data_IF_951303401965
#
_entry.id   IF_951303401965
#
_cell.length_a   1.000
_cell.length_b   1.000
_cell.length_c   1.000
_cell.angle_alpha   90.00
_cell.angle_beta   90.00
_cell.angle_gamma   90.00
#
_symmetry.space_group_name_H-M   'P 1'
#
loop_
_entity.id
_entity.type
_entity.pdbx_description
1 polymer ?
#
# COMPACT_ATOMS: atom_id res chain seq x y z
N UNK A 1 18.38 -16.46 4.05
CA UNK A 1 19.32 -15.88 3.91
C UNK A 1 19.32 -14.13 4.23
N UNK A 2 20.39 -13.74 5.51
CA UNK A 2 20.56 -11.89 5.04
C UNK A 2 21.69 -11.40 4.18
N UNK A 3 21.45 -10.55 3.43
CA UNK A 3 22.81 -10.47 2.56
C UNK A 3 22.97 -8.68 2.65
N UNK A 4 23.96 -8.26 3.37
CA UNK A 4 24.88 -7.02 3.43
C UNK A 4 24.52 -6.03 1.90
N UNK A 5 24.22 -5.11 1.63
CA UNK A 5 24.65 -4.67 0.25
C UNK A 5 24.85 -3.01 0.62
N UNK A 6 25.49 -2.34 -0.04
CA UNK A 6 26.04 -0.80 -0.29
C UNK A 6 25.92 -0.55 -1.07
N UNK A 7 24.30 0.42 -1.01
CA UNK A 7 23.62 1.32 -2.24
C UNK A 7 24.08 2.79 -2.41
N UNK A 8 25.45 3.09 -3.21
CA UNK A 8 25.64 4.27 -2.65
C UNK A 8 26.69 4.22 -1.52
N UNK A 9 26.14 5.32 -0.94
CA UNK A 9 26.48 5.54 1.08
C UNK A 9 25.50 5.23 1.63
N UNK A 10 24.49 3.98 1.12
CA UNK A 10 23.65 3.57 2.05
C UNK A 10 23.66 1.78 1.98
N UNK A 11 24.43 1.40 3.83
CA UNK A 11 24.26 -0.25 3.88
C UNK A 11 22.72 -0.43 4.14
N UNK A 12 22.51 -1.47 3.17
CA UNK A 12 21.24 -2.49 3.47
C UNK A 12 21.33 -3.64 3.62
N UNK A 13 20.39 -4.03 4.37
CA UNK A 13 20.32 -5.46 4.65
C UNK A 13 19.04 -6.10 3.94
N UNK A 14 19.63 -6.73 3.26
CA UNK A 14 18.40 -7.70 2.45
C UNK A 14 17.72 -8.98 3.12
N UNK A 15 16.41 -9.14 3.60
CA UNK A 15 15.75 -10.14 4.06
C UNK A 15 15.03 -11.05 3.04
N UNK A 16 15.89 -12.65 2.52
CA UNK A 16 15.49 -13.23 1.45
C UNK A 16 14.94 -14.62 2.04
N UNK A 17 14.50 -14.64 3.21
CA UNK A 17 13.85 -16.15 4.25
C UNK A 17 12.57 -15.71 4.78
N UNK A 18 11.75 -16.66 4.92
CA UNK A 18 10.61 -15.98 5.89
C UNK A 18 10.34 -16.43 7.30
N UNK A 19 11.59 -17.22 7.57
CA UNK A 19 11.76 -17.59 9.31
C UNK A 19 12.60 -15.95 9.96
N UNK A 20 13.65 -15.65 9.24
CA UNK A 20 14.25 -14.51 9.28
C UNK A 20 13.35 -13.30 9.02
N UNK A 21 12.31 -13.32 8.53
CA UNK A 21 11.72 -12.37 8.30
C UNK A 21 10.51 -12.00 9.27
N UNK A 22 10.03 -13.52 9.83
CA UNK A 22 9.14 -13.70 11.13
C UNK A 22 9.78 -12.69 12.29
N UNK A 23 11.14 -13.71 12.24
CA UNK A 23 11.96 -12.99 13.61
C UNK A 23 12.30 -11.53 13.41
N UNK A 24 12.29 -10.90 12.44
CA UNK A 24 12.91 -9.65 12.48
C UNK A 24 10.84 -9.00 12.16
N UNK A 25 10.07 -8.91 11.60
CA UNK A 25 9.11 -8.31 11.81
C UNK A 25 8.15 -8.62 12.59
N UNK A 26 8.06 -9.69 13.18
CA UNK A 26 7.23 -10.06 14.28
C UNK A 26 7.36 -10.07 15.67
N UNK A 27 8.63 -10.81 16.00
CA UNK A 27 9.36 -11.12 17.27
C UNK A 27 10.36 -9.78 17.56
N UNK A 28 11.05 -9.23 16.96
CA UNK A 28 11.68 -8.34 16.92
C UNK A 28 11.66 -6.55 16.25
N UNK A 29 9.96 -6.55 15.65
CA UNK A 29 9.92 -5.55 15.15
C UNK A 29 9.99 -4.02 15.49
N UNK A 30 9.36 -3.97 16.76
CA UNK A 30 10.01 -2.22 17.44
C UNK A 30 11.07 -1.23 16.89
N UNK A 31 12.55 -2.04 16.90
CA UNK A 31 13.74 -1.17 16.32
C UNK A 31 13.71 -1.09 14.82
N UNK A 32 12.87 -2.54 14.40
CA UNK A 32 12.90 -2.08 12.95
C UNK A 32 11.65 -1.69 12.22
N UNK A 33 10.68 -0.98 13.08
CA UNK A 33 9.65 -0.27 12.67
C UNK A 33 9.63 1.10 12.03
N UNK A 34 10.84 1.93 12.33
CA UNK A 34 10.92 2.86 10.97
C UNK A 34 11.28 2.74 9.82
N UNK A 35 11.30 3.99 8.75
CA UNK A 35 11.48 4.44 7.81
C UNK A 35 12.96 4.92 7.01
N UNK A 36 13.76 4.86 6.53
CA UNK A 36 15.09 5.22 5.81
C UNK A 36 13.72 6.17 4.77
N UNK A 37 14.32 7.93 4.80
CA UNK A 37 13.31 8.78 4.12
C UNK A 37 14.14 8.79 2.58
N UNK A 38 13.22 8.59 1.59
CA UNK A 38 14.36 8.80 0.31
C UNK A 38 13.87 10.41 0.46
N UNK A 39 14.52 11.28 -0.51
CA UNK A 39 14.50 12.58 -0.77
C UNK A 39 13.33 12.69 -1.77
N UNK A 40 12.46 11.79 -2.10
CA UNK A 40 11.96 12.18 -3.69
C UNK A 40 10.36 12.36 -2.57
N UNK A 41 10.31 12.02 -1.41
CA UNK A 41 9.44 11.93 -0.10
C UNK A 41 9.30 13.17 0.80
N UNK A 42 10.26 13.77 0.51
CA UNK A 42 10.57 15.33 1.50
C UNK A 42 9.51 16.57 0.40
N UNK A 43 9.34 16.34 -0.46
CA UNK A 43 8.13 17.26 -1.25
C UNK A 43 6.78 17.77 -0.33
N UNK A 44 6.94 19.28 0.14
CA UNK A 44 5.76 19.24 0.97
C UNK A 44 5.84 19.30 2.10
N UNK A 45 7.23 19.16 2.74
CA UNK A 45 7.11 18.03 4.40
C UNK A 45 6.52 16.77 4.40
N UNK A 46 5.93 16.16 3.37
CA UNK A 46 5.39 14.38 3.34
C UNK A 46 5.45 13.72 4.47
N UNK A 47 7.20 12.93 3.99
CA UNK A 47 7.52 12.15 5.36
C UNK A 47 7.32 12.84 6.22
N UNK A 48 7.21 14.29 7.33
CA UNK A 48 6.99 14.67 8.29
C UNK A 48 5.22 14.45 8.51
N UNK A 49 4.49 14.01 7.70
CA UNK A 49 3.13 14.54 8.09
C UNK A 49 2.23 13.18 7.62
N UNK A 50 2.37 12.00 6.86
CA UNK A 50 2.00 10.94 6.55
C UNK A 50 2.58 9.85 7.42
N UNK A 51 1.43 8.83 7.75
CA UNK A 51 1.34 7.53 8.19
C UNK A 51 2.26 7.03 7.83
N UNK A 52 2.65 7.31 6.22
CA UNK A 52 4.05 5.93 5.42
C UNK A 52 5.21 6.21 5.91
N UNK A 53 5.74 7.34 6.65
CA UNK A 53 6.83 7.85 6.70
C UNK A 53 7.36 8.54 8.32
N UNK A 54 5.97 8.51 8.94
CA UNK A 54 6.20 8.92 10.06
C UNK A 54 6.77 7.54 11.69
N UNK A 55 7.87 7.97 12.10
CA UNK A 55 8.17 7.26 13.23
C UNK A 55 7.21 6.80 14.14
N UNK A 56 7.38 5.55 14.70
CA UNK A 56 6.70 4.29 15.64
C UNK A 56 6.27 5.96 17.00
N UNK A 57 5.52 6.55 17.05
CA UNK A 57 4.92 7.88 17.75
C UNK A 57 3.63 8.01 18.24
N UNK A 58 3.19 8.74 19.03
CA UNK A 58 1.98 8.65 19.49
C UNK A 58 0.95 9.49 18.11
N UNK A 59 1.50 10.03 17.46
CA UNK A 59 0.99 10.92 16.13
C UNK A 59 0.38 9.47 15.37
N UNK A 60 1.70 8.37 14.69
CA UNK A 60 1.47 7.72 13.93
C UNK A 60 0.70 6.69 14.69
N UNK A 61 0.65 6.36 15.92
CA UNK A 61 -0.47 5.09 16.72
C UNK A 61 -1.87 5.67 16.24
N UNK A 62 -2.66 7.14 16.76
CA UNK A 62 -3.54 8.00 16.43
C UNK A 62 -3.63 7.63 14.83
N UNK A 63 -3.20 7.86 13.77
CA UNK A 63 -3.59 7.50 12.20
C UNK A 63 -3.60 5.92 12.56
N UNK A 64 -2.64 5.04 12.79
CA UNK A 64 -3.28 3.79 12.47
C UNK A 64 -5.13 3.73 13.17
N UNK A 65 -4.62 4.14 14.21
CA UNK A 65 -6.04 3.77 14.80
C UNK A 65 -7.25 4.02 13.88
N UNK A 66 -7.22 5.55 13.87
CA UNK A 66 -8.03 5.88 12.93
C UNK A 66 -8.32 5.83 11.49
N UNK A 67 -7.23 5.01 11.00
CA UNK A 67 -7.39 4.36 9.80
C UNK A 67 -8.03 2.85 10.20
N UNK A 68 -7.48 1.87 10.77
CA UNK A 68 -8.19 0.92 10.95
C UNK A 68 -9.54 0.55 11.67
N UNK A 69 -10.16 1.49 12.79
CA UNK A 69 -11.69 1.85 13.13
C UNK A 69 -12.21 2.51 12.18
N UNK A 70 -12.06 3.51 11.93
CA UNK A 70 -12.86 4.50 11.11
C UNK A 70 -12.84 4.00 9.79
N UNK A 71 -11.92 3.97 9.39
CA UNK A 71 -11.89 3.85 7.43
C UNK A 71 -11.76 2.49 7.14
N UNK A 72 -11.30 1.39 7.48
CA UNK A 72 -11.61 -0.06 6.77
C UNK A 72 -11.50 -1.04 7.63
N UNK A 73 -12.49 -0.79 9.42
CA UNK A 73 -13.18 -1.41 9.65
C UNK A 73 -13.88 -2.32 8.94
N UNK A 74 -14.47 -3.63 9.22
CA UNK A 74 -15.30 -4.89 8.26
C UNK A 74 -16.54 -3.83 7.93
N UNK A 75 -17.05 -3.42 9.27
CA UNK A 75 -18.83 -2.82 9.00
C UNK A 75 -18.56 -1.52 7.96
N UNK A 76 -17.34 -0.65 8.08
CA UNK A 76 -17.39 0.52 6.99
C UNK A 76 -17.36 -0.10 5.30
N UNK A 77 -15.91 -1.58 5.49
CA UNK A 77 -16.38 -1.51 4.11
C UNK A 77 -17.28 -2.25 3.43
N UNK A 78 -18.14 -2.96 4.49
CA UNK A 78 -19.39 -3.48 4.28
C UNK A 78 -20.07 -2.21 3.61
N UNK A 79 -20.66 -1.01 4.42
CA UNK A 79 -21.15 -0.34 4.12
C UNK A 79 -20.79 0.75 2.73
N UNK A 80 -19.79 0.74 2.05
CA UNK A 80 -19.30 1.14 1.32
C UNK A 80 -19.01 0.17 -0.27
N UNK A 81 -19.94 -1.42 0.30
CA UNK A 81 -19.48 -2.47 -0.87
C UNK A 81 -19.99 -2.14 -2.26
N UNK A 82 -21.50 -1.43 -2.05
CA UNK A 82 -22.07 -1.46 -3.05
C UNK A 82 -21.67 -0.67 -4.60
N UNK A 83 -20.76 0.65 -3.76
CA UNK A 83 -20.07 1.59 -4.48
C UNK A 83 -19.09 0.83 -5.35
N UNK A 84 -18.20 -0.19 -4.41
CA UNK A 84 -17.43 -1.00 -5.23
C UNK A 84 -18.01 -1.83 -5.96
N UNK A 85 -18.80 -2.18 -5.82
CA UNK A 85 -19.56 -3.13 -6.80
C UNK A 85 -20.02 -2.74 -8.21
N UNK A 86 -20.35 -1.24 -7.69
CA UNK A 86 -20.56 -0.26 -8.97
C UNK A 86 -19.51 -0.21 -9.88
N UNK A 87 -18.44 -0.35 -9.29
CA UNK A 87 -16.76 0.61 -10.18
C UNK A 87 -16.55 -0.94 -10.87
N UNK A 88 -16.56 -1.99 -10.35
CA UNK A 88 -16.04 -3.11 -10.97
C UNK A 88 -17.52 -3.58 -12.16
N UNK A 89 -18.82 -3.19 -11.72
CA UNK A 89 -19.61 -3.50 -13.13
C UNK A 89 -19.40 -2.78 -14.28
N UNK A 90 -18.59 -1.32 -14.02
CA UNK A 90 -18.56 -0.43 -15.11
C UNK A 90 -16.90 -0.94 -15.63
N UNK A 91 -16.27 -1.72 -15.02
CA UNK A 91 -15.02 -2.61 -15.73
C UNK A 91 -15.67 -3.36 -16.52
N UNK A 92 -16.14 -4.33 -16.18
CA UNK A 92 -17.26 -5.28 -16.87
C UNK A 92 -18.03 -4.93 -17.83
N UNK A 93 -18.82 -3.74 -17.95
CA UNK A 93 -19.17 -2.85 -19.24
C UNK A 93 -18.02 -2.77 -20.17
N UNK A 94 -16.97 -2.13 -19.89
CA UNK A 94 -16.20 -1.64 -20.53
C UNK A 94 -15.55 -3.04 -21.70
N UNK A 95 -15.21 -3.79 -20.82
CA UNK A 95 -14.37 -5.41 -21.26
C UNK A 95 -15.57 -5.99 -22.10
N UNK A 96 -16.64 -5.88 -21.72
CA UNK A 96 -17.86 -6.55 -22.49
C UNK A 96 -17.50 -6.01 -24.21
N UNK A 97 -17.54 -4.38 -23.88
CA UNK A 97 -17.85 -3.88 -25.39
C UNK A 97 -16.81 -3.42 -26.08
N UNK A 98 -15.51 -3.83 -25.31
CA UNK A 98 -14.19 -4.16 -26.12
C UNK A 98 -14.93 -5.70 -27.13
N UNK A 99 -14.91 -6.73 -26.14
CA UNK A 99 -14.93 -7.72 -27.03
C UNK A 99 -16.17 -7.80 -27.78
N UNK A 100 -17.19 -7.31 -28.03
CA UNK A 100 -17.77 -6.96 -29.17
C UNK A 100 -17.55 -6.40 -30.30
N UNK A 101 -16.97 -5.32 -30.28
CA UNK A 101 -16.13 -4.71 -31.35
C UNK A 101 -14.93 -5.22 -31.47
N UNK A 102 -14.43 -6.40 -31.04
CA UNK A 102 -13.41 -6.78 -31.45
C UNK A 102 -11.84 -6.34 -30.90
N UNK A 103 -11.94 -4.87 -29.82
CA UNK A 103 -11.01 -4.54 -29.58
C UNK A 103 -9.95 -5.15 -28.51
N UNK A 104 -8.55 -5.15 -28.41
CA UNK A 104 -7.76 -5.90 -27.07
C UNK A 104 -7.91 -4.34 -25.85
N UNK A 105 -7.92 -4.85 -24.69
CA UNK A 105 -8.29 -4.45 -23.87
C UNK A 105 -6.57 -4.23 -23.04
N UNK A 106 -6.50 -3.15 -22.93
CA UNK A 106 -4.80 -2.78 -21.89
C UNK A 106 -5.17 -3.31 -20.71
N UNK A 107 -5.20 -4.15 -20.16
CA UNK A 107 -5.36 -5.30 -18.57
C UNK A 107 -4.44 -3.84 -17.54
N UNK A 108 -3.11 -3.36 -17.67
CA UNK A 108 -2.66 -2.49 -17.27
C UNK A 108 -3.56 -0.82 -16.70
N UNK A 109 -3.68 -0.51 -17.73
CA UNK A 109 -4.88 0.66 -17.78
C UNK A 109 -6.08 0.49 -17.53
N UNK A 110 -6.77 -0.74 -17.74
CA UNK A 110 -8.29 -1.31 -17.23
C UNK A 110 -7.79 -1.60 -15.57
N UNK A 111 -6.97 -1.93 -15.67
CA UNK A 111 -6.60 -2.07 -13.66
C UNK A 111 -6.37 -1.12 -13.16
N UNK A 112 -5.45 -0.05 -13.38
CA UNK A 112 -5.39 1.54 -12.93
C UNK A 112 -6.84 2.30 -12.75
N UNK A 113 -7.34 2.60 -13.82
CA UNK A 113 -8.51 3.39 -13.30
C UNK A 113 -9.47 2.93 -12.84
N UNK A 114 -9.22 1.56 -13.00
CA UNK A 114 -10.67 0.82 -11.99
C UNK A 114 -10.76 0.91 -10.48
N UNK A 115 -9.03 0.95 -10.47
CA UNK A 115 -8.23 1.45 -8.76
C UNK A 115 -8.05 2.41 -8.24
N UNK A 116 -8.56 3.42 -9.15
CA UNK A 116 -8.31 5.02 -8.70
C UNK A 116 -10.04 5.09 -8.57
N UNK A 117 -11.36 4.75 -9.07
CA UNK A 117 -12.37 4.85 -9.17
C UNK A 117 -13.04 4.48 -8.01
N UNK A 118 -12.43 3.39 -7.03
CA UNK A 118 -12.81 2.49 -5.75
C UNK A 118 -12.66 3.95 -4.73
#
# INVERSE_FOLDING_TARGET
PLISLRLGSVTTVVVSSSDVAKEMFLKNDQPLSNRTIPNSVTAGDHHKLTMSWLPVSPKWRNFRKITAVHLLSPQRLDACSSLRQAKVKQLHEFVLECSRTGQPVDIGKAAFTTSLNL
#
